data_IF_850052302550
#
_entry.id   IF_850052302550
#
_cell.length_a   1.000
_cell.length_b   1.000
_cell.length_c   1.000
_cell.angle_alpha   90.00
_cell.angle_beta   90.00
_cell.angle_gamma   90.00
#
_symmetry.space_group_name_H-M   'P 1'
#
loop_
_entity.id
_entity.type
_entity.pdbx_description
1 polymer ?
#
# COMPACT_ATOMS: atom_id res chain seq x y z
N UNK A 1 20.55 -15.54 -0.12
CA UNK A 1 18.89 -16.24 -0.11
C UNK A 1 17.61 -15.51 -0.48
N UNK A 2 16.79 -16.25 -1.84
CA UNK A 2 15.85 -15.60 -2.62
C UNK A 2 15.01 -15.33 -1.75
N UNK A 3 14.40 -14.45 -1.95
CA UNK A 3 13.53 -14.50 -0.59
C UNK A 3 11.85 -14.49 -1.69
N UNK A 4 11.15 -15.73 -1.40
CA UNK A 4 9.66 -15.59 -1.56
C UNK A 4 8.96 -15.10 -2.59
N UNK A 5 8.13 -15.18 -3.48
CA UNK A 5 7.30 -14.24 -4.12
C UNK A 5 6.56 -13.92 -3.24
N UNK A 6 5.83 -14.96 -2.75
CA UNK A 6 4.88 -15.05 -1.67
C UNK A 6 5.03 -14.40 -0.80
N UNK A 7 6.22 -14.23 0.33
CA UNK A 7 6.63 -13.50 1.23
C UNK A 7 6.48 -11.72 0.98
N UNK A 8 7.13 -11.39 -0.77
CA UNK A 8 7.64 -10.18 -0.87
C UNK A 8 6.00 -9.58 -1.57
N UNK A 9 5.30 -10.48 -1.80
CA UNK A 9 3.87 -10.09 -2.48
C UNK A 9 3.13 -9.32 -1.02
N UNK A 10 3.21 -10.50 -0.15
CA UNK A 10 2.54 -10.02 1.02
C UNK A 10 2.97 -9.17 2.15
N UNK A 11 4.08 -8.68 1.96
CA UNK A 11 4.27 -7.50 2.45
C UNK A 11 4.78 -6.49 1.47
N UNK A 12 4.91 -6.12 0.54
CA UNK A 12 4.25 -5.25 -0.15
C UNK A 12 2.77 -4.94 -0.24
N UNK A 13 2.03 -5.75 0.47
CA UNK A 13 0.48 -5.07 0.44
C UNK A 13 0.29 -4.32 1.70
N UNK A 14 1.86 -5.11 2.99
CA UNK A 14 0.97 -4.37 4.22
C UNK A 14 2.11 -3.11 4.10
N UNK A 15 2.62 -2.83 3.42
CA UNK A 15 3.61 -1.81 3.26
C UNK A 15 2.94 -1.00 2.60
N UNK A 16 2.31 -0.84 1.18
CA UNK A 16 1.32 -0.35 0.45
C UNK A 16 0.43 0.13 1.65
N UNK A 17 -0.64 -0.38 2.34
CA UNK A 17 -1.59 -0.06 3.15
C UNK A 17 -0.81 0.65 4.18
N UNK A 18 0.17 0.18 4.48
CA UNK A 18 0.84 1.43 6.26
C UNK A 18 0.93 3.03 4.96
N UNK A 19 1.32 3.05 4.14
CA UNK A 19 1.72 4.23 3.01
C UNK A 19 0.34 5.04 3.35
N UNK A 20 -0.73 4.37 2.66
CA UNK A 20 -1.57 5.35 2.54
C UNK A 20 -2.63 5.40 3.48
N UNK A 21 -2.61 4.74 4.92
CA UNK A 21 -2.90 4.92 6.18
C UNK A 21 -2.23 5.80 7.18
N UNK A 22 -1.14 5.97 6.83
CA UNK A 22 -0.49 6.85 7.52
C UNK A 22 -0.30 8.45 6.92
N UNK A 23 -0.97 8.56 5.72
CA UNK A 23 -1.15 9.59 4.99
C UNK A 23 0.48 10.13 4.18
N UNK A 24 1.20 9.25 4.14
CA UNK A 24 2.75 9.35 3.63
C UNK A 24 2.39 9.18 1.82
N UNK A 25 1.40 8.68 1.50
CA UNK A 25 0.95 8.18 -0.15
C UNK A 25 -0.24 7.17 -0.22
N UNK A 26 -0.93 8.55 -0.63
CA UNK A 26 -2.52 8.34 -0.75
C UNK A 26 -3.13 7.93 -2.21
N UNK A 27 -2.05 8.50 -3.04
CA UNK A 27 -2.24 8.02 -5.15
C UNK A 27 -1.00 7.16 -5.37
N UNK A 28 -1.84 6.90 -6.72
CA UNK A 28 -0.90 6.05 -7.45
C UNK A 28 0.74 6.23 -7.76
N UNK A 29 0.79 7.65 -8.21
CA UNK A 29 1.77 8.37 -8.35
C UNK A 29 2.54 8.71 -7.12
N UNK A 30 1.92 8.98 -5.81
CA UNK A 30 2.38 9.10 -4.46
C UNK A 30 3.36 7.72 -4.23
N UNK A 31 2.85 6.81 -4.29
CA UNK A 31 3.08 5.13 -4.10
C UNK A 31 4.27 4.59 -5.02
N UNK A 32 4.37 4.97 -6.23
CA UNK A 32 5.66 4.98 -7.04
C UNK A 32 6.80 5.66 -6.62
N UNK A 33 6.45 6.90 -6.12
CA UNK A 33 7.77 8.06 -5.76
C UNK A 33 8.02 6.89 -4.46
N UNK A 34 7.20 7.17 -3.48
CA UNK A 34 7.68 6.45 -2.18
C UNK A 34 8.62 4.92 -2.74
N UNK A 35 8.06 3.78 -3.21
CA UNK A 35 8.64 2.54 -3.33
C UNK A 35 9.56 1.82 -4.89
N UNK A 36 9.56 3.26 -5.43
CA UNK A 36 10.51 3.31 -6.83
C UNK A 36 9.30 1.81 -8.12
N UNK A 37 8.47 1.30 -7.63
CA UNK A 37 7.27 0.35 -7.97
C UNK A 37 6.70 1.16 -9.54
N UNK A 38 7.14 0.18 -10.59
CA UNK A 38 6.22 0.50 -11.71
C UNK A 38 4.51 0.87 -11.79
N UNK A 39 4.20 1.70 -12.28
CA UNK A 39 2.06 2.23 -12.10
C UNK A 39 1.70 0.86 -11.60
N UNK A 40 1.54 0.10 -12.81
CA UNK A 40 1.34 -1.53 -13.02
C UNK A 40 0.83 -2.06 -11.95
N UNK A 41 2.03 -2.62 -11.11
CA UNK A 41 2.54 -2.92 -9.52
C UNK A 41 2.00 -2.49 -8.62
N UNK A 42 1.91 -1.21 -8.62
CA UNK A 42 1.13 -0.09 -7.37
C UNK A 42 -0.05 -0.43 -7.52
N UNK A 43 -0.86 -0.35 -8.92
CA UNK A 43 -2.23 -0.53 -9.19
C UNK A 43 -2.96 -2.01 -8.74
N UNK A 44 -2.05 -3.43 -9.14
CA UNK A 44 -2.18 -4.13 -8.68
C UNK A 44 -2.33 -4.98 -6.98
N UNK A 45 -1.40 -3.99 -6.95
CA UNK A 45 -0.89 -4.09 -5.18
C UNK A 45 -2.36 -3.14 -4.43
N UNK A 46 -2.51 -2.56 -4.85
CA UNK A 46 -4.27 -1.45 -4.28
C UNK A 46 -5.29 -2.45 -4.49
N UNK A 47 -5.53 -3.67 -5.70
CA UNK A 47 -6.36 -4.23 -5.78
C UNK A 47 -6.42 -5.26 -5.14
N UNK A 48 -5.30 -6.06 -4.74
CA UNK A 48 -4.98 -7.28 -4.02
C UNK A 48 -5.06 -6.85 -2.67
N UNK A 49 -5.41 -5.46 -2.00
CA UNK A 49 -5.31 -5.75 -0.30
C UNK A 49 -6.54 -6.04 0.08
N UNK A 50 -7.88 -6.38 -0.98
CA UNK A 50 -8.76 -7.03 -0.47
C UNK A 50 -8.72 -8.34 0.05
N UNK A 51 -7.93 -8.75 -0.75
CA UNK A 51 -7.62 -10.72 -0.48
C UNK A 51 -7.09 -10.39 1.36
N UNK A 52 -6.44 -9.81 1.45
CA UNK A 52 -5.73 -9.88 2.94
C UNK A 52 -7.52 -9.01 3.88
N UNK A 53 -8.35 -8.96 3.51
CA UNK A 53 -9.51 -8.23 4.24
C UNK A 53 -8.90 -7.05 4.17
N UNK A 54 -7.76 -6.34 3.81
CA UNK A 54 -8.15 -4.25 4.08
C UNK A 54 -8.96 -4.08 3.23
N UNK A 55 -9.83 -2.91 3.71
CA UNK A 55 -10.66 -2.45 2.94
C UNK A 55 -9.73 -1.10 2.75
N UNK A 56 -9.98 -1.32 1.26
CA UNK A 56 -8.92 0.54 0.73
C UNK A 56 -9.98 1.28 0.06
N UNK A 57 -10.59 2.69 0.38
CA UNK A 57 -11.19 3.33 -0.59
C UNK A 57 -10.81 3.47 -1.56
N UNK A 58 -11.15 4.51 -2.60
CA UNK A 58 -11.10 5.52 -3.25
C UNK A 58 -11.42 6.63 -3.21
N UNK A 59 -11.43 7.94 -2.50
CA UNK A 59 -12.45 9.34 -2.15
C UNK A 59 -12.20 10.13 -3.21
N UNK A 60 -12.83 10.32 -3.69
CA UNK A 60 -13.08 11.75 -4.32
C UNK A 60 -14.59 12.71 -3.44
N UNK A 61 -13.67 13.95 -3.83
CA UNK A 61 -14.28 14.80 -3.61
C UNK A 61 -15.71 15.39 -4.62
N UNK A 62 -16.49 16.22 -4.70
CA UNK A 62 -18.07 16.24 -4.90
C UNK A 62 -17.23 17.74 -5.93
N UNK A 63 -17.40 17.32 -7.71
CA UNK A 63 -16.52 18.84 -8.54
C UNK A 63 -15.46 18.43 -9.10
N UNK A 64 -14.84 17.47 -8.22
CA UNK A 64 -13.29 16.73 -8.89
C UNK A 64 -13.35 16.23 -10.41
N UNK A 65 -12.10 16.67 -10.74
CA UNK A 65 -12.24 15.80 -12.53
C UNK A 65 -12.24 14.69 -12.49
N UNK A 66 -12.51 13.43 -13.23
CA UNK A 66 -12.50 12.15 -12.95
C UNK A 66 -10.75 12.27 -13.17
N UNK A 67 -10.59 11.17 -12.01
CA UNK A 67 -9.64 10.88 -11.72
C UNK A 67 -8.40 11.59 -10.34
N UNK A 68 -9.47 12.97 -9.96
CA UNK A 68 -8.95 13.33 -8.54
C UNK A 68 -9.27 12.96 -7.76
N UNK A 69 -8.54 12.58 -6.42
CA UNK A 69 -8.98 11.72 -5.58
C UNK A 69 -7.60 10.82 -4.55
N UNK A 70 -7.80 10.48 -4.15
CA UNK A 70 -6.90 9.73 -2.89
C UNK A 70 -7.72 8.33 -2.48
N UNK A 71 -6.74 7.55 -2.00
CA UNK A 71 -6.31 5.78 -1.39
C UNK A 71 -6.63 6.47 0.27
N UNK A 72 -8.01 5.66 1.05
CA UNK A 72 -8.04 5.43 2.26
C UNK A 72 -7.98 4.36 2.60
N UNK A 73 -7.58 3.68 3.90
CA UNK A 73 -7.31 2.72 4.28
C UNK A 73 -8.69 2.96 5.39
N UNK A 74 -9.70 2.51 5.10
CA UNK A 74 -10.89 1.98 6.03
C UNK A 74 -10.48 0.95 7.21
N UNK A 75 -10.17 0.01 7.00
CA UNK A 75 -9.85 -1.34 7.94
C UNK A 75 -8.65 -2.05 7.46
N UNK A 76 -8.32 -2.19 8.61
CA UNK A 76 -7.20 -3.49 8.11
C UNK A 76 -7.57 -4.79 8.54
N UNK A 77 -8.86 -5.29 8.71
CA UNK A 77 -9.01 -6.48 8.79
C UNK A 77 -8.28 -7.39 10.01
N UNK A 78 -8.41 -8.34 9.41
CA UNK A 78 -7.20 -9.49 10.66
C UNK A 78 -5.95 -8.67 10.74
N UNK A 79 -5.17 -7.65 10.16
CA UNK A 79 -3.90 -7.35 10.25
C UNK A 79 -3.63 -6.49 11.07
N UNK A 80 -2.67 -6.63 12.54
CA UNK A 80 -2.28 -5.65 13.26
C UNK A 80 -1.57 -4.43 12.33
N UNK A 81 -2.22 -3.41 12.30
CA UNK A 81 -1.45 -2.00 12.12
C UNK A 81 -0.36 -1.99 12.99
N UNK A 82 -0.07 -2.14 13.91
CA UNK A 82 0.64 -1.52 14.95
C UNK A 82 1.91 -2.07 14.69
N UNK A 83 1.82 -3.66 14.34
CA UNK A 83 2.66 -4.41 14.37
C UNK A 83 3.76 -4.11 12.75
N UNK A 84 2.66 -3.96 11.66
CA UNK A 84 3.37 -3.67 10.40
C UNK A 84 3.85 -1.78 10.92
N UNK A 85 3.65 -1.48 11.53
CA UNK A 85 4.70 -0.23 11.52
C UNK A 85 5.62 0.02 12.58
N UNK A 86 5.56 -1.00 13.53
CA UNK A 86 7.27 -1.27 13.87
C UNK A 86 7.73 -2.32 13.32
N UNK A 87 7.73 -2.87 12.51
CA UNK A 87 8.50 -3.38 11.17
C UNK A 87 8.50 -3.21 10.07
N UNK A 88 8.17 -1.48 9.53
CA UNK A 88 8.59 -0.70 8.59
C UNK A 88 9.93 -1.09 7.88
N UNK A 89 11.34 -1.07 9.21
CA UNK A 89 12.52 -0.88 8.70
C UNK A 89 12.85 -2.18 8.19
N UNK A 90 12.56 -3.45 8.52
CA UNK A 90 12.78 -4.67 7.89
C UNK A 90 12.23 -4.92 6.89
N UNK A 91 10.75 -4.64 6.50
CA UNK A 91 9.82 -4.30 5.55
C UNK A 91 10.67 -4.16 4.27
N UNK A 92 10.84 -2.75 4.52
CA UNK A 92 11.64 -1.82 3.45
C UNK A 92 12.83 -2.35 2.48
N UNK A 93 13.71 -3.13 3.99
CA UNK A 93 15.34 -3.43 3.48
C UNK A 93 14.95 -4.78 2.84
N UNK A 94 13.80 -5.77 3.33
CA UNK A 94 13.37 -6.90 2.54
C UNK A 94 12.83 -6.97 0.96
N UNK A 95 12.16 -5.57 0.60
CA UNK A 95 11.39 -5.04 -0.42
C UNK A 95 12.64 -4.34 -1.25
N UNK A 96 13.73 -4.12 -0.98
CA UNK A 96 14.91 -3.24 -1.26
C UNK A 96 14.06 -2.03 -2.17
N UNK A 97 13.40 -1.21 -1.21
CA UNK A 97 12.50 0.12 -1.18
C UNK A 97 12.93 1.21 -0.69
N UNK A 98 13.06 2.53 -1.54
CA UNK A 98 13.99 3.32 -0.77
C UNK A 98 13.72 3.50 0.53
#
# INVERSE_FOLDING_TARGET
MEVSKTRTSFYRRLYVAWLIDSGTATSVPALMAATGMPRRTAQDTLAALAELDIRCDFVQHDGERNNAGHYRIADWGPIDRAWVAAHLPQIRLLLDYP
#
